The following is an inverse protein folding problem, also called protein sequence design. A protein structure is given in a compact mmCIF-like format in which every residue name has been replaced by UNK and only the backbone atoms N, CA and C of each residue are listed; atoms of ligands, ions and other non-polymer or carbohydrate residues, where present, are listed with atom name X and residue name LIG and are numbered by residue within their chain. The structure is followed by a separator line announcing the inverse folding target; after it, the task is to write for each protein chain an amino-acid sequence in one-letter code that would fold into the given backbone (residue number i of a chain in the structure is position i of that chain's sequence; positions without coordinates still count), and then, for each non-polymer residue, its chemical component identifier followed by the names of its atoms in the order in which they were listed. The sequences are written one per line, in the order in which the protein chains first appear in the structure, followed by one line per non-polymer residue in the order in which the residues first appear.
data_IF_296186801717
#
_entry.id   IF_296186801717
#
_cell.length_a   1.000
_cell.length_b   1.000
_cell.length_c   1.000
_cell.angle_alpha   90.00
_cell.angle_beta   90.00
_cell.angle_gamma   90.00
#
_symmetry.space_group_name_H-M   'P 1'
#
loop_
_entity.id
_entity.type
_entity.pdbx_description
1 polymer ?
#
# COMPACT_ATOMS: atom_id res chain seq x y z
N UNK A 1 16.88 17.63 -19.94
CA UNK A 1 16.81 17.43 -18.92
C UNK A 1 16.83 16.03 -18.67
N UNK A 2 17.28 15.31 -18.01
CA UNK A 2 16.47 13.67 -17.60
C UNK A 2 15.21 13.96 -17.38
N UNK A 3 14.16 13.17 -17.37
CA UNK A 3 13.15 13.00 -17.42
C UNK A 3 13.19 12.11 -16.04
N UNK A 4 12.24 12.38 -15.03
CA UNK A 4 12.01 11.97 -13.70
C UNK A 4 11.68 10.20 -14.12
N UNK A 5 12.58 9.18 -13.55
CA UNK A 5 12.52 7.95 -13.52
C UNK A 5 10.90 7.48 -12.78
N UNK A 6 9.58 7.12 -13.26
CA UNK A 6 8.96 7.04 -12.37
C UNK A 6 9.32 5.72 -11.22
N UNK A 7 8.95 6.35 -10.09
CA UNK A 7 9.09 5.39 -9.08
C UNK A 7 9.06 3.42 -9.41
N UNK A 8 9.62 2.81 -8.87
CA UNK A 8 9.27 1.54 -9.25
C UNK A 8 8.25 0.92 -8.33
N UNK A 9 7.00 0.40 -9.12
CA UNK A 9 6.51 0.00 -8.07
C UNK A 9 6.80 -1.60 -7.25
N UNK A 10 6.22 -1.03 -5.50
CA UNK A 10 6.50 -2.11 -4.55
C UNK A 10 5.26 -2.91 -4.02
N UNK A 11 5.24 -4.09 -4.64
CA UNK A 11 4.14 -5.20 -4.53
C UNK A 11 4.32 -5.72 -3.61
N UNK A 12 3.88 -6.05 -2.64
CA UNK A 12 4.14 -6.89 -1.37
C UNK A 12 2.56 -7.28 -1.03
N UNK A 13 2.12 -8.68 -0.53
CA UNK A 13 1.76 -9.42 -0.02
C UNK A 13 0.86 -8.91 1.20
N UNK A 14 -0.36 -9.15 1.07
CA UNK A 14 -1.23 -8.49 2.42
C UNK A 14 -0.17 -8.50 4.00
N UNK A 15 0.28 -9.86 4.14
CA UNK A 15 0.97 -10.37 5.41
C UNK A 15 2.40 -9.44 5.67
N UNK A 16 2.83 -8.90 4.52
CA UNK A 16 4.13 -8.18 4.43
C UNK A 16 3.52 -6.64 4.48
N UNK A 17 2.56 -6.63 4.17
CA UNK A 17 2.20 -4.75 4.23
C UNK A 17 2.21 -4.60 5.86
N UNK A 18 1.26 -5.68 6.44
CA UNK A 18 0.50 -5.74 7.99
C UNK A 18 2.03 -6.10 8.78
N UNK A 19 3.08 -6.61 8.27
CA UNK A 19 4.34 -6.17 9.01
C UNK A 19 5.00 -4.98 8.79
N UNK A 20 4.72 -4.42 7.73
CA UNK A 20 5.65 -3.06 7.09
C UNK A 20 4.45 -2.04 8.22
N UNK A 21 3.76 -1.95 8.54
CA UNK A 21 2.97 -0.70 9.10
C UNK A 21 2.20 -1.79 10.64
N UNK A 22 3.19 -2.61 11.48
CA UNK A 22 2.55 -3.04 12.47
C UNK A 22 1.28 -3.34 12.97
N UNK A 23 0.17 -3.77 11.83
CA UNK A 23 -0.69 -4.07 11.87
C UNK A 23 -1.10 -5.52 11.69
N UNK A 24 -2.55 -6.26 11.60
CA UNK A 24 -3.05 -7.35 11.53
C UNK A 24 -2.92 -7.06 9.61
N UNK A 25 -2.81 -8.38 9.14
CA UNK A 25 -4.10 -8.55 7.61
C UNK A 25 -5.47 -7.88 7.36
N UNK A 26 -6.27 -8.07 8.68
CA UNK A 26 -7.42 -7.77 8.65
C UNK A 26 -7.92 -6.20 8.56
N UNK A 27 -6.97 -5.35 9.07
CA UNK A 27 -6.56 -4.36 8.88
C UNK A 27 -6.01 -3.67 7.34
N UNK A 28 -5.32 -4.08 6.99
CA UNK A 28 -4.84 -4.16 5.17
C UNK A 28 -6.16 -4.34 4.28
N UNK A 29 -6.99 -5.25 4.61
CA UNK A 29 -7.96 -6.09 3.83
C UNK A 29 -9.14 -4.95 3.99
N UNK A 30 -9.18 -4.37 5.38
CA UNK A 30 -10.11 -3.07 5.68
C UNK A 30 -9.86 -1.54 5.08
N UNK A 31 -8.80 -0.83 5.39
CA UNK A 31 -8.26 -0.06 4.44
C UNK A 31 -8.29 -0.42 3.19
N UNK A 32 -8.43 -1.70 2.62
CA UNK A 32 -8.77 -1.72 0.63
C UNK A 32 -9.94 -1.78 0.67
N UNK A 33 -11.04 -2.34 1.62
CA UNK A 33 -12.45 -2.05 1.47
C UNK A 33 -12.75 -0.33 1.70
N UNK A 34 -12.18 0.41 2.48
CA UNK A 34 -12.32 1.41 2.95
C UNK A 34 -11.80 2.52 1.26
N UNK A 35 -11.09 1.71 0.71
CA UNK A 35 -10.89 2.71 -0.27
C UNK A 35 -9.19 3.66 -0.20
N UNK A 36 -9.28 2.82 0.83
CA UNK A 36 -7.54 3.60 1.53
C UNK A 36 -6.68 3.28 1.00
N UNK A 37 -6.62 2.03 0.20
CA UNK A 37 -5.38 1.16 0.08
C UNK A 37 -5.91 0.51 -1.53
N UNK A 38 -5.13 0.16 -2.51
CA UNK A 38 -5.49 -0.54 -3.53
C UNK A 38 -5.22 -1.67 -3.26
N UNK A 39 -6.29 -2.63 -3.59
CA UNK A 39 -5.43 -3.81 -3.57
C UNK A 39 -6.00 -4.29 -4.96
N UNK A 40 -4.68 -4.79 -5.45
CA UNK A 40 -4.38 -5.08 -6.91
C UNK A 40 -4.01 -6.87 -7.00
N UNK A 41 -5.07 -7.61 -7.67
CA UNK A 41 -5.41 -8.81 -8.06
C UNK A 41 -4.29 -9.43 -8.81
N UNK A 42 -3.68 -10.60 -8.67
CA UNK A 42 -2.70 -11.10 -9.37
C UNK A 42 -2.95 -12.92 -9.60
N UNK A 43 -4.17 -13.02 -10.44
CA UNK A 43 -4.81 -14.25 -10.79
C UNK A 43 -6.82 -13.98 -9.43
N UNK A 44 -6.87 -15.58 -9.22
CA UNK A 44 -8.29 -15.56 -8.78
C UNK A 44 -7.81 -15.48 -7.14
N UNK A 45 -7.20 -15.34 -6.57
CA UNK A 45 -6.81 -15.46 -4.90
C UNK A 45 -5.19 -14.85 -4.34
N UNK A 46 -4.80 -14.61 -5.48
CA UNK A 46 -3.64 -13.21 -5.04
C UNK A 46 -4.40 -12.20 -5.02
N UNK A 47 -3.96 -11.33 -3.87
CA UNK A 47 -4.28 -9.76 -3.60
C UNK A 47 -3.05 -9.13 -3.37
N UNK A 48 -2.23 -8.21 -4.03
CA UNK A 48 -1.47 -7.39 -3.53
C UNK A 48 -1.66 -6.12 -3.42
N UNK A 49 -0.82 -4.96 -2.07
CA UNK A 49 -0.87 -3.54 -2.65
C UNK A 49 0.77 -3.45 -2.84
N UNK A 50 0.65 -1.18 -3.31
CA UNK A 50 2.12 -1.01 -3.61
C UNK A 50 2.32 -0.19 -1.93
N UNK A 51 3.73 -0.86 -1.54
CA UNK A 51 3.99 -0.25 -0.16
C UNK A 51 4.55 1.14 -0.67
N UNK A 52 4.52 1.87 -2.04
CA UNK A 52 4.88 3.04 -2.41
C UNK A 52 2.76 4.00 -2.18
N UNK A 53 2.04 3.21 -2.70
CA UNK A 53 0.73 3.87 -2.09
C UNK A 53 0.47 3.90 -0.74
N UNK A 54 0.95 2.80 0.32
CA UNK A 54 0.74 2.45 2.02
C UNK A 54 1.72 4.36 2.38
N UNK A 55 3.07 4.40 1.94
CA UNK A 55 3.71 5.07 2.28
C UNK A 55 3.01 6.97 2.20
N UNK A 56 2.02 7.38 0.51
CA UNK A 56 1.62 7.87 0.36
C UNK A 56 0.25 8.36 1.14
N UNK A 57 -0.63 7.28 1.07
CA UNK A 57 -1.46 7.60 2.18
C UNK A 57 -1.62 7.49 3.55
N UNK A 58 -1.01 6.73 3.63
CA UNK A 58 -0.60 6.40 5.27
C UNK A 58 -0.09 7.49 6.45
N UNK A 59 1.11 7.45 5.64
CA UNK A 59 2.39 8.06 6.38
C UNK A 59 2.33 10.05 6.24
N UNK A 60 0.86 10.48 6.58
CA UNK A 60 0.82 11.46 6.18
C UNK A 60 1.29 12.19 7.47
N UNK A 61 2.13 13.55 7.36
CA UNK A 61 2.66 13.77 9.07
C UNK A 61 1.86 14.39 9.55
N UNK A 62 1.59 14.26 11.39
CA UNK A 62 0.64 14.85 12.46
C UNK A 62 1.51 16.19 12.37
N UNK A 63 0.15 17.37 12.05
CA UNK A 63 0.79 18.51 12.21
C UNK A 63 0.90 19.63 10.90
N UNK A 64 1.06 19.10 9.72
CA UNK A 64 1.06 19.76 8.59
C UNK A 64 -0.16 20.36 8.47
N UNK A 65 -0.64 21.56 8.49
CA UNK A 65 -1.88 22.23 8.57
C UNK A 65 -1.14 23.81 7.86
#
# INVERSE_FOLDING_TARGET
MPSPIPPRRRYAKLAEAAEYLQVTERTIRQMITDGRLTGYRNGPRIVRVDLNEIDAAVMKPFGAS
#
